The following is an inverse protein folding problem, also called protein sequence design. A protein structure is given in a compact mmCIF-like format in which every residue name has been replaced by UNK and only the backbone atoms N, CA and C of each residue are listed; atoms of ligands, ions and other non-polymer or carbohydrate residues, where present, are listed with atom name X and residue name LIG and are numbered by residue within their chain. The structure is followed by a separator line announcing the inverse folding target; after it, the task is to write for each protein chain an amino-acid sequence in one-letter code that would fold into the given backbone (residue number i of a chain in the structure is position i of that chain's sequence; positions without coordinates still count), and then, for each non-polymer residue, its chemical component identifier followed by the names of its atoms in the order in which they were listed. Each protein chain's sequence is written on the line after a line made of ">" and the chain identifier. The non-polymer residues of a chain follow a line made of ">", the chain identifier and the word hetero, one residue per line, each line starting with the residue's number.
data_IF_946707818154
#
_entry.id   IF_946707818154
#
_cell.length_a   1.000
_cell.length_b   1.000
_cell.length_c   1.000
_cell.angle_alpha   90.00
_cell.angle_beta   90.00
_cell.angle_gamma   90.00
#
_symmetry.space_group_name_H-M   'P 1'
#
loop_
_entity.id
_entity.type
_entity.pdbx_description
1 polymer ?
#
# COMPACT_ATOMS: atom_id res chain seq x y z
N UNK A 1 1.28 -14.07 7.69
CA UNK A 1 0.17 -14.07 7.64
C UNK A 1 -0.68 -13.94 6.29
N UNK A 2 0.05 -14.24 4.97
CA UNK A 2 -0.86 -14.28 4.07
C UNK A 2 -1.67 -15.72 4.02
N UNK A 3 -0.40 -16.88 4.93
CA UNK A 3 -0.68 -18.53 5.00
C UNK A 3 -1.57 -18.58 5.70
N UNK A 4 -1.99 -17.76 6.91
CA UNK A 4 -2.85 -18.19 7.71
C UNK A 4 -4.53 -17.18 7.15
N UNK A 5 -4.04 -16.10 6.77
CA UNK A 5 -5.26 -15.98 5.79
C UNK A 5 -5.93 -16.86 4.72
N UNK A 6 -5.10 -17.29 3.78
CA UNK A 6 -5.37 -18.59 2.78
C UNK A 6 -5.76 -19.67 3.76
N UNK A 7 -5.28 -19.96 4.98
CA UNK A 7 -5.53 -21.05 5.94
C UNK A 7 -7.71 -20.75 6.01
N UNK A 8 -7.98 -19.54 6.81
CA UNK A 8 -8.95 -19.30 7.01
C UNK A 8 -10.44 -18.58 5.82
N UNK A 9 -9.66 -19.39 4.58
CA UNK A 9 -10.60 -19.35 3.24
C UNK A 9 -10.64 -18.15 2.56
N UNK A 10 -9.66 -16.63 2.81
CA UNK A 10 -9.43 -15.75 2.08
C UNK A 10 -8.58 -16.10 0.38
N UNK A 11 -8.41 -15.88 -0.46
CA UNK A 11 -8.27 -15.71 -1.87
C UNK A 11 -7.14 -14.53 -1.80
N UNK A 12 -5.96 -14.97 -2.12
CA UNK A 12 -4.99 -13.91 -2.17
C UNK A 12 -4.69 -14.14 -3.56
N UNK A 13 -4.83 -12.60 -4.62
CA UNK A 13 -4.29 -12.66 -5.72
C UNK A 13 -2.90 -12.25 -5.95
N UNK A 14 -1.69 -12.37 -5.45
CA UNK A 14 -0.57 -11.59 -5.92
C UNK A 14 -0.61 -10.69 -7.60
N UNK A 15 0.39 -9.90 -7.92
CA UNK A 15 0.63 -9.38 -9.07
C UNK A 15 -0.77 -9.05 -10.18
N UNK A 16 -1.82 -8.86 -9.39
CA UNK A 16 -3.41 -8.57 -10.02
C UNK A 16 -3.75 -7.54 -9.40
N UNK A 17 -3.08 -5.91 -10.42
CA UNK A 17 -3.51 -4.67 -9.63
C UNK A 17 -4.81 -4.31 -9.91
N UNK A 18 -5.56 -3.98 -8.62
CA UNK A 18 -6.82 -2.97 -9.29
C UNK A 18 -6.74 -1.67 -10.28
N UNK A 19 -7.74 -1.54 -10.98
CA UNK A 19 -6.73 -0.45 -12.20
C UNK A 19 -8.66 0.35 -11.68
N UNK A 20 -9.41 -0.01 -11.92
CA UNK A 20 -10.73 0.52 -11.56
C UNK A 20 -11.63 0.26 -10.73
N UNK A 21 -12.55 1.33 -10.65
CA UNK A 21 -13.84 1.53 -9.71
C UNK A 21 -14.84 0.73 -10.24
N UNK A 22 -15.72 -0.14 -10.13
CA UNK A 22 -16.91 -0.52 -10.58
C UNK A 22 -18.12 0.17 -10.16
N UNK A 23 -19.31 0.94 -10.31
CA UNK A 23 -20.49 1.40 -9.91
C UNK A 23 -21.55 1.12 -10.04
N UNK A 24 -22.29 0.85 -9.68
CA UNK A 24 -23.81 0.79 -9.70
C UNK A 24 -24.78 1.95 -10.29
N UNK A 25 -25.72 1.19 -10.91
CA UNK A 25 -26.26 2.75 -11.94
C UNK A 25 -26.96 3.54 -10.63
N UNK A 26 -27.27 3.00 -8.83
CA UNK A 26 -27.60 4.14 -8.15
C UNK A 26 -26.32 4.53 -7.42
N UNK A 27 -25.27 4.58 -8.26
CA UNK A 27 -23.78 5.47 -8.13
C UNK A 27 -23.24 4.94 -6.87
N UNK A 28 -23.80 3.33 -6.49
CA UNK A 28 -22.79 2.90 -5.08
C UNK A 28 -21.60 2.01 -5.70
N UNK A 29 -20.63 1.59 -4.83
CA UNK A 29 -19.55 1.13 -5.28
C UNK A 29 -20.18 -0.84 -5.86
N UNK A 30 -19.96 -1.01 -6.68
CA UNK A 30 -20.17 -2.74 -6.99
C UNK A 30 -18.84 -3.63 -6.99
N UNK A 31 -17.50 -3.28 -6.71
CA UNK A 31 -16.68 -3.65 -7.37
C UNK A 31 -15.15 -3.26 -7.55
N UNK A 32 -14.58 -3.98 -8.18
CA UNK A 32 -13.22 -3.51 -8.86
C UNK A 32 -13.01 -4.13 -10.15
N UNK A 33 -12.36 -3.52 -11.15
CA UNK A 33 -11.44 -4.70 -12.12
C UNK A 33 -10.19 -4.41 -12.00
N UNK A 34 -10.15 -5.51 -12.65
CA UNK A 34 -8.30 -5.70 -12.12
C UNK A 34 -7.97 -5.07 -13.76
N UNK A 35 -6.56 -4.74 -13.71
CA UNK A 35 -5.77 -4.54 -15.23
C UNK A 35 -5.52 -5.18 -16.10
N UNK A 36 -5.67 -5.50 -17.36
CA UNK A 36 -5.31 -5.77 -18.60
C UNK A 36 -3.91 -6.30 -18.19
N UNK A 37 -3.58 -7.85 -18.26
CA UNK A 37 -1.74 -7.85 -18.12
C UNK A 37 -1.48 -8.26 -19.56
N UNK A 38 -0.22 -8.60 -20.13
CA UNK A 38 0.99 -8.57 -20.98
C UNK A 38 0.68 -7.69 -21.99
N UNK A 39 0.46 -6.41 -21.95
CA UNK A 39 0.30 -5.09 -22.59
C UNK A 39 1.98 -4.76 -22.55
N UNK A 40 2.19 -4.44 -24.01
CA UNK A 40 3.23 -3.74 -24.30
C UNK A 40 3.32 -2.14 -23.76
N UNK A 41 4.77 -1.46 -24.02
CA UNK A 41 4.69 0.05 -23.81
C UNK A 41 3.95 1.09 -24.56
N UNK A 42 3.75 0.30 -25.93
CA UNK A 42 3.14 0.87 -27.21
C UNK A 42 1.45 0.29 -27.45
N UNK A 43 1.12 -0.68 -25.86
CA UNK A 43 -0.20 -0.37 -26.22
C UNK A 43 -0.82 -2.27 -26.81
N UNK A 44 0.03 -2.85 -27.68
CA UNK A 44 0.05 -3.95 -28.07
C UNK A 44 -0.27 -5.25 -27.47
N UNK A 45 -1.11 -6.18 -27.18
CA UNK A 45 -1.13 -7.44 -26.90
C UNK A 45 0.09 -8.31 -26.90
N UNK A 46 0.54 -8.71 -26.32
CA UNK A 46 1.86 -9.94 -26.20
C UNK A 46 0.95 -11.11 -26.08
N UNK A 47 1.97 -12.09 -26.38
CA UNK A 47 1.09 -13.44 -26.49
C UNK A 47 0.81 -14.28 -24.57
N UNK A 48 1.53 -13.01 -23.85
CA UNK A 48 0.83 -13.21 -22.53
C UNK A 48 -0.26 -12.14 -22.15
N UNK A 49 -0.79 -11.77 -23.09
CA UNK A 49 -2.11 -11.50 -22.95
C UNK A 49 -3.25 -11.80 -22.02
N UNK A 50 -3.60 -11.22 -20.73
CA UNK A 50 -4.70 -12.00 -19.99
C UNK A 50 -5.72 -10.38 -20.09
N UNK A 51 -6.91 -11.07 -20.13
CA UNK A 51 -8.06 -9.81 -19.90
C UNK A 51 -8.19 -9.43 -18.51
N UNK A 52 -8.24 -8.07 -18.11
CA UNK A 52 -8.98 -7.59 -17.15
C UNK A 52 -10.26 -8.41 -16.44
N UNK A 53 -10.32 -9.07 -15.81
CA UNK A 53 -11.47 -9.25 -14.79
C UNK A 53 -12.38 -8.37 -13.91
N UNK A 54 -13.69 -8.51 -13.61
CA UNK A 54 -14.20 -7.53 -12.65
C UNK A 54 -14.85 -8.56 -11.28
N UNK A 55 -14.60 -7.78 -10.58
CA UNK A 55 -14.71 -8.78 -9.01
C UNK A 55 -15.94 -7.79 -8.19
N UNK A 56 -16.95 -8.31 -8.20
CA UNK A 56 -17.99 -7.89 -7.66
C UNK A 56 -18.32 -8.37 -5.96
N UNK A 57 -18.35 -7.33 -5.42
CA UNK A 57 -18.39 -7.65 -3.66
C UNK A 57 -19.62 -6.68 -3.17
N UNK A 58 -20.26 -7.70 -2.25
CA UNK A 58 -21.52 -6.69 -1.01
C UNK A 58 -20.97 -5.33 -0.38
N UNK A 59 -19.48 -5.90 0.00
CA UNK A 59 -18.41 -4.16 0.84
C UNK A 59 -17.27 -4.83 -0.19
N UNK A 60 -16.04 -3.21 -0.51
CA UNK A 60 -14.98 -3.17 -0.96
C UNK A 60 -13.82 -2.47 0.08
N UNK A 61 -13.23 -3.04 0.76
CA UNK A 61 -12.36 -2.15 1.00
C UNK A 61 -10.86 -1.69 0.28
N UNK A 62 -10.74 -0.51 0.27
CA UNK A 62 -9.74 0.22 -0.50
C UNK A 62 -8.41 0.15 0.50
N UNK A 63 -7.44 -0.59 0.71
CA UNK A 63 -6.80 -0.13 1.70
C UNK A 63 -5.31 -0.08 0.91
N UNK A 64 -5.17 0.90 -0.14
CA UNK A 64 -4.45 1.35 -0.52
C UNK A 64 -2.60 2.35 -0.13
N UNK A 65 -3.59 2.37 0.88
CA UNK A 65 -2.61 3.64 2.22
C UNK A 65 -3.01 5.18 1.65
N UNK A 66 -1.62 5.92 2.02
CA UNK A 66 -2.23 6.76 2.11
C UNK A 66 -2.21 7.81 0.63
N UNK A 67 -2.10 7.55 -0.26
CA UNK A 67 -1.95 8.02 -1.66
C UNK A 67 -2.62 6.78 -2.49
N UNK A 68 -3.63 5.86 -2.12
CA UNK A 68 -3.99 5.19 -3.06
C UNK A 68 -4.49 5.42 -4.55
N UNK A 69 -4.40 4.57 -5.59
CA UNK A 69 -4.76 5.24 -6.62
C UNK A 69 -6.11 5.27 -7.24
N UNK A 70 -7.17 4.06 -6.26
CA UNK A 70 -8.28 4.00 -6.60
C UNK A 70 -8.86 5.21 -5.44
N UNK A 71 -8.66 5.14 -3.92
CA UNK A 71 -8.68 5.80 -3.06
C UNK A 71 -9.00 7.63 -3.38
N UNK A 72 -8.01 7.74 -4.48
CA UNK A 72 -8.29 9.32 -5.10
C UNK A 72 -10.06 9.83 -5.77
N UNK A 73 -9.66 8.56 -6.56
CA UNK A 73 -10.93 9.10 -7.29
C UNK A 73 -12.58 8.79 -6.69
N UNK A 74 -12.46 7.86 -5.81
CA UNK A 74 -13.77 8.03 -4.44
C UNK A 74 -13.60 9.11 -3.73
N UNK A 75 -12.71 9.49 -3.14
CA UNK A 75 -12.49 10.69 -2.03
C UNK A 75 -13.17 11.65 -2.64
N UNK A 76 -12.59 11.79 -4.37
CA UNK A 76 -13.57 13.09 -5.41
C UNK A 76 -14.87 13.09 -5.29
N UNK A 77 -14.77 11.46 -5.77
CA UNK A 77 -16.80 11.25 -6.24
C UNK A 77 -17.53 11.66 -5.19
N UNK A 78 -16.79 10.83 -3.90
CA UNK A 78 -18.21 10.79 -2.67
C UNK A 78 -17.74 12.20 -1.73
N UNK A 79 -16.85 13.00 -2.08
CA UNK A 79 -16.39 14.12 -1.37
C UNK A 79 -16.05 13.42 0.49
N UNK A 80 -15.16 12.90 0.33
CA UNK A 80 -15.16 11.90 1.43
C UNK A 80 -14.17 12.85 2.65
N UNK A 81 -13.50 14.12 1.63
CA UNK A 81 -12.80 15.34 2.37
C UNK A 81 -13.09 16.38 2.66
N UNK A 82 -14.65 16.52 2.49
CA UNK A 82 -15.58 17.59 2.42
C UNK A 82 -15.52 17.95 4.05
N UNK A 83 -15.02 19.15 4.42
CA UNK A 83 -15.22 19.04 5.90
C UNK A 83 -14.48 18.68 6.67
N UNK A 84 -12.87 18.04 6.38
CA UNK A 84 -12.30 17.66 7.03
C UNK A 84 -10.73 18.22 7.65
N UNK A 85 -10.30 18.44 8.15
CA UNK A 85 -9.11 18.58 8.01
C UNK A 85 -7.94 18.33 7.26
N UNK A 86 -7.21 19.02 6.72
CA UNK A 86 -6.43 19.04 5.58
C UNK A 86 -5.23 17.66 6.32
N UNK A 87 -5.55 16.94 5.60
CA UNK A 87 -4.28 15.40 5.44
C UNK A 87 -3.07 15.91 5.46
N UNK A 88 -2.21 15.34 6.23
CA UNK A 88 -1.05 15.23 6.70
C UNK A 88 -0.20 14.20 6.14
N UNK A 89 0.68 14.18 5.43
CA UNK A 89 1.45 12.80 5.25
C UNK A 89 3.42 13.10 5.92
N UNK A 90 3.60 11.75 6.69
CA UNK A 90 4.82 12.09 7.01
C UNK A 90 5.70 11.29 5.56
N UNK A 91 6.79 11.64 5.61
CA UNK A 91 7.64 10.93 5.06
C UNK A 91 8.91 10.25 5.79
N UNK A 92 9.15 9.01 5.72
CA UNK A 92 9.69 8.20 5.98
C UNK A 92 10.95 7.34 5.37
N UNK A 93 12.27 7.79 5.86
CA UNK A 93 13.32 6.59 5.17
C UNK A 93 13.59 5.57 5.51
N UNK A 94 13.94 4.22 5.32
CA UNK A 94 14.26 3.05 5.78
C UNK A 94 15.49 2.10 5.08
N UNK A 95 16.62 2.22 6.00
CA UNK A 95 17.90 1.76 5.63
C UNK A 95 17.99 0.68 6.80
N UNK A 96 18.91 -0.28 6.16
CA UNK A 96 19.74 -1.21 6.53
C UNK A 96 20.96 -1.13 6.60
N UNK A 97 21.43 -1.18 7.90
CA UNK A 97 22.92 -0.65 7.85
C UNK A 97 23.66 -1.99 8.72
N UNK A 98 25.31 -2.07 8.06
CA UNK A 98 25.64 -3.02 8.67
C UNK A 98 26.70 -2.69 9.48
N UNK A 99 27.02 -2.85 11.12
CA UNK A 99 27.49 -1.98 11.72
C UNK A 99 28.63 -3.41 12.13
N UNK A 100 29.64 -2.41 12.86
CA UNK A 100 30.80 -3.60 13.13
C UNK A 100 29.77 -4.11 14.91
N UNK A 101 30.60 -5.44 15.14
CA UNK A 101 30.27 -6.48 16.35
C UNK A 101 29.84 -5.49 17.64
N UNK A 102 30.65 -4.67 17.81
CA UNK A 102 31.33 -3.75 18.98
C UNK A 102 30.24 -2.97 19.23
N UNK A 103 30.07 -2.42 18.21
CA UNK A 103 28.70 -1.03 18.35
C UNK A 103 26.96 -1.78 18.35
N UNK A 104 27.09 -3.10 18.01
CA UNK A 104 26.12 -4.04 17.93
C UNK A 104 25.49 -4.01 20.27
N UNK A 105 24.16 -4.16 19.97
CA UNK A 105 23.29 -4.39 21.04
C UNK A 105 21.73 -4.95 20.67
N UNK A 106 21.81 -6.21 20.28
CA UNK A 106 20.33 -6.94 20.09
C UNK A 106 19.23 -6.33 21.22
N UNK A 107 18.20 -5.98 19.93
CA UNK A 107 17.01 -5.42 21.01
C UNK A 107 17.31 -3.57 20.60
N UNK A 108 18.62 -3.32 20.54
CA UNK A 108 18.40 -1.69 21.03
C UNK A 108 17.40 -0.85 20.20
N UNK A 109 16.49 0.07 20.80
CA UNK A 109 15.62 0.67 19.44
C UNK A 109 15.91 2.03 20.40
N UNK A 110 16.68 2.93 19.70
CA UNK A 110 16.22 4.63 19.71
C UNK A 110 15.37 5.50 19.03
N UNK A 111 14.87 5.97 20.02
CA UNK A 111 14.27 7.37 19.08
C UNK A 111 14.86 8.51 19.61
N UNK A 112 14.92 9.27 18.66
CA UNK A 112 15.63 10.55 18.88
C UNK A 112 14.96 11.71 17.74
N UNK A 113 15.22 13.00 18.35
CA UNK A 113 14.28 14.47 17.81
C UNK A 113 15.15 15.24 18.00
N UNK A 114 15.77 16.60 17.34
CA UNK A 114 16.15 17.65 17.09
C UNK A 114 17.51 17.25 16.62
N UNK A 115 18.28 18.00 17.06
CA UNK A 115 19.51 18.36 16.58
C UNK A 115 20.30 16.97 15.91
N UNK A 116 21.00 16.48 15.08
CA UNK A 116 21.16 17.97 14.22
C UNK A 116 20.04 17.86 12.61
N UNK A 117 18.95 17.34 13.48
CA UNK A 117 17.79 17.64 12.80
C UNK A 117 16.57 18.54 13.89
N UNK A 118 15.54 18.62 12.71
CA UNK A 118 14.68 19.73 13.46
C UNK A 118 13.83 19.48 14.25
N UNK A 119 12.71 19.86 14.59
CA UNK A 119 11.85 19.73 16.07
C UNK A 119 10.33 18.48 15.86
N UNK A 120 10.44 18.67 14.30
CA UNK A 120 9.71 18.02 13.39
C UNK A 120 10.36 16.82 13.00
N UNK A 121 10.83 16.44 12.80
CA UNK A 121 11.85 14.98 12.72
C UNK A 121 12.03 13.91 13.69
N UNK A 122 11.76 13.35 13.51
CA UNK A 122 12.08 11.71 14.19
C UNK A 122 12.76 10.82 13.87
N UNK A 123 14.04 9.71 14.57
CA UNK A 123 14.59 9.00 14.00
C UNK A 123 14.49 8.04 15.04
N UNK A 124 14.19 6.99 14.29
CA UNK A 124 14.33 5.47 14.63
C UNK A 124 15.03 4.67 14.42
N UNK A 125 16.13 4.22 15.32
CA UNK A 125 17.33 3.41 14.95
C UNK A 125 17.00 1.67 15.80
N UNK A 126 16.85 0.88 15.13
CA UNK A 126 16.64 -0.48 15.72
C UNK A 126 17.62 -1.34 15.49
N UNK A 127 18.45 -2.36 16.57
CA UNK A 127 19.38 -3.18 16.26
C UNK A 127 18.74 -4.57 16.22
N UNK A 128 18.73 -5.26 15.26
CA UNK A 128 17.85 -6.86 15.09
C UNK A 128 18.75 -7.87 15.29
N UNK A 129 18.83 -8.86 16.12
CA UNK A 129 19.62 -10.15 15.74
C UNK A 129 19.44 -10.34 14.17
N UNK A 130 20.96 -10.59 13.71
CA UNK A 130 20.88 -11.02 12.19
C UNK A 130 20.56 -12.78 12.55
N UNK A 131 19.67 -12.76 11.68
CA UNK A 131 19.42 -14.60 11.89
C UNK A 131 20.67 -15.35 11.39
N UNK A 132 21.60 -16.11 12.42
CA UNK A 132 22.14 -16.98 11.60
C UNK A 132 22.03 -18.10 10.45
#
# INVERSE_FOLDING_TARGET
>A
MAEQAEGLGVEIFPGFPASEVLYNDDGSVKGIATQDMGIDKEGNKKDTYEPGMELHAKVTVFAEGCRGHLGKELIKKFELDKGKNPQQYGIGFKEIWEIENKNHEEGLVMHTAGWPLDNNTCLLYTSDAADE
#
